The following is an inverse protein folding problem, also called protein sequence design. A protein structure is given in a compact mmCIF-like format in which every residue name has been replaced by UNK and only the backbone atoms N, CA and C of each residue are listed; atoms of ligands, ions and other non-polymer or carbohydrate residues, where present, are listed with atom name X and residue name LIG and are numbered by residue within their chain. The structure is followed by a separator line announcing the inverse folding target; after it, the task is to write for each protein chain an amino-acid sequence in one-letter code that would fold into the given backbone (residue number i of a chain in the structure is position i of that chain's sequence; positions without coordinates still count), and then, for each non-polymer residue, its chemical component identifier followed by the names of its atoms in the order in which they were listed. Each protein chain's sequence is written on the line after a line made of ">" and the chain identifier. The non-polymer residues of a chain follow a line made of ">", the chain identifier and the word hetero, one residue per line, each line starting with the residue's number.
data_IF_957302724652
#
_entry.id   IF_957302724652
#
_cell.length_a   1.000
_cell.length_b   1.000
_cell.length_c   1.000
_cell.angle_alpha   90.00
_cell.angle_beta   90.00
_cell.angle_gamma   90.00
#
_symmetry.space_group_name_H-M   'P 1'
#
loop_
_entity.id
_entity.type
_entity.pdbx_description
1 polymer ?
#
# COMPACT_ATOMS: atom_id res chain seq x y z
N UNK A 1 -19.37 18.40 -0.38
CA UNK A 1 -17.81 18.62 -0.93
C UNK A 1 -17.63 19.67 0.57
N UNK A 2 -18.07 20.53 0.61
CA UNK A 2 -17.79 21.26 1.93
C UNK A 2 -18.17 20.84 3.27
N UNK A 3 -19.20 20.00 3.79
CA UNK A 3 -19.60 19.38 5.01
C UNK A 3 -18.64 18.01 5.35
N UNK A 4 -18.01 17.36 4.54
CA UNK A 4 -17.15 16.54 4.61
C UNK A 4 -15.60 16.88 4.90
N UNK A 5 -15.09 18.26 4.24
CA UNK A 5 -14.04 18.76 4.74
C UNK A 5 -13.59 19.69 5.86
N UNK A 6 -15.38 19.83 6.83
CA UNK A 6 -15.92 20.42 8.00
C UNK A 6 -15.47 18.99 8.95
N UNK A 7 -16.22 18.46 8.44
CA UNK A 7 -15.90 16.77 9.82
C UNK A 7 -14.69 16.46 9.55
N UNK A 8 -13.48 16.33 8.43
CA UNK A 8 -12.39 16.03 8.44
C UNK A 8 -11.36 17.09 9.32
N UNK A 9 -11.90 18.28 9.10
CA UNK A 9 -10.74 19.41 10.48
C UNK A 9 -11.27 19.03 11.75
N UNK A 10 -12.71 18.37 12.37
CA UNK A 10 -13.36 18.57 13.13
C UNK A 10 -12.65 17.09 14.03
N UNK A 11 -12.52 16.24 13.25
CA UNK A 11 -12.57 14.93 13.68
C UNK A 11 -10.95 14.69 14.28
N UNK A 12 -10.10 15.32 13.20
CA UNK A 12 -8.73 15.54 13.35
C UNK A 12 -8.40 16.40 14.73
N UNK A 13 -8.99 17.46 14.95
CA UNK A 13 -8.93 18.62 15.82
C UNK A 13 -9.02 18.01 17.44
N UNK A 14 -10.00 16.68 17.18
CA UNK A 14 -11.11 16.20 18.19
C UNK A 14 -9.76 14.74 18.77
N UNK A 15 -9.17 14.50 17.73
CA UNK A 15 -8.50 13.41 17.46
C UNK A 15 -6.62 13.93 18.25
N UNK A 16 -6.43 15.49 18.23
CA UNK A 16 -5.17 15.91 18.43
C UNK A 16 -4.38 15.73 17.43
N UNK A 17 -4.19 14.93 16.48
CA UNK A 17 -3.53 14.52 15.68
C UNK A 17 -3.25 15.42 15.01
N UNK A 18 -1.71 15.14 14.57
CA UNK A 18 -0.88 16.48 14.17
C UNK A 18 -1.09 16.77 12.55
N UNK A 19 -1.74 18.10 12.47
CA UNK A 19 -1.89 18.56 10.91
C UNK A 19 -0.21 19.18 10.47
N UNK A 20 -0.03 18.50 9.18
CA UNK A 20 1.51 19.28 8.76
C UNK A 20 1.44 20.57 8.59
N UNK A 21 2.28 20.97 9.42
CA UNK A 21 2.25 22.77 8.77
C UNK A 21 2.87 22.58 7.16
N UNK A 22 1.30 22.70 6.16
CA UNK A 22 1.71 23.14 5.21
C UNK A 22 1.54 24.55 4.76
N UNK A 23 3.58 24.54 3.72
CA UNK A 23 3.51 25.73 3.30
C UNK A 23 2.32 26.37 2.28
N UNK A 24 2.26 27.59 1.75
CA UNK A 24 1.29 27.93 1.27
C UNK A 24 1.12 27.12 0.08
N UNK A 25 1.51 26.54 -0.76
CA UNK A 25 1.26 26.21 -2.15
C UNK A 25 0.65 24.88 -2.28
N UNK A 26 0.28 24.68 -0.79
CA UNK A 26 -0.22 22.90 -0.63
C UNK A 26 -1.94 22.73 -0.58
N UNK A 27 -2.26 24.17 -0.27
CA UNK A 27 -3.52 24.68 0.00
C UNK A 27 -4.57 24.66 -1.19
N UNK A 28 -4.06 24.43 -2.46
CA UNK A 28 -4.67 24.24 -3.79
C UNK A 28 -5.45 23.03 -3.78
N UNK A 29 -4.76 21.63 -3.02
CA UNK A 29 -5.05 20.01 -3.55
C UNK A 29 -5.39 20.00 -2.29
N UNK A 30 -6.52 20.36 -1.65
CA UNK A 30 -7.00 19.52 -0.35
C UNK A 30 -8.58 19.18 -1.17
N UNK A 31 -8.69 17.87 -1.54
CA UNK A 31 -9.93 17.54 -1.90
C UNK A 31 -9.75 16.14 -2.70
N UNK A 32 -8.61 15.41 -3.22
CA UNK A 32 -8.69 14.09 -3.91
C UNK A 32 -8.77 13.06 -2.76
N UNK A 33 -9.84 12.55 -2.01
CA UNK A 33 -10.07 11.18 -1.68
C UNK A 33 -10.26 10.10 -2.31
N UNK A 34 -8.75 9.11 -2.06
CA UNK A 34 -9.04 7.95 -2.92
C UNK A 34 -10.21 7.29 -2.63
N UNK A 35 -11.10 7.33 -3.97
CA UNK A 35 -12.18 6.33 -3.95
C UNK A 35 -11.82 5.00 -4.29
N UNK A 36 -12.87 4.38 -2.79
CA UNK A 36 -12.32 2.38 -3.49
C UNK A 36 -12.57 1.77 -4.65
N UNK A 37 -12.36 2.66 -5.92
CA UNK A 37 -12.70 2.00 -7.40
C UNK A 37 -10.74 2.32 -7.38
N UNK A 38 -9.84 3.69 -6.82
CA UNK A 38 -8.81 3.59 -7.40
C UNK A 38 -7.55 2.26 -6.98
N UNK A 39 -7.94 2.14 -5.83
CA UNK A 39 -7.35 1.03 -5.40
C UNK A 39 -7.12 -0.16 -5.96
N UNK A 40 -8.43 -0.26 -6.55
CA UNK A 40 -8.29 -2.00 -7.33
C UNK A 40 -7.76 -1.99 -8.31
N UNK A 41 -7.80 -0.60 -9.73
CA UNK A 41 -6.92 -0.28 -10.46
C UNK A 41 -5.88 -0.45 -10.51
N UNK A 42 -4.49 0.14 -9.21
CA UNK A 42 -3.61 0.51 -9.14
C UNK A 42 -2.96 -1.14 -7.89
N UNK A 43 -3.61 -1.67 -7.20
CA UNK A 43 -2.62 -2.68 -6.40
C UNK A 43 -2.16 -2.22 -5.22
N UNK A 44 -2.73 -1.25 -4.74
CA UNK A 44 -2.01 -0.31 -3.61
C UNK A 44 -1.99 -1.48 -2.33
N UNK A 45 -0.99 -1.49 -1.91
CA UNK A 45 -0.79 -2.76 -0.94
C UNK A 45 -0.27 -1.76 0.78
N UNK A 46 -0.17 -2.05 1.79
CA UNK A 46 -0.36 -1.54 2.88
C UNK A 46 2.02 -1.37 2.65
N UNK A 47 2.25 -2.60 2.18
CA UNK A 47 3.76 -1.79 2.03
C UNK A 47 4.29 -0.71 1.00
N UNK A 48 3.02 -0.35 0.05
CA UNK A 48 3.37 1.15 -0.72
C UNK A 48 2.70 2.22 0.59
N UNK A 49 1.97 2.14 1.08
CA UNK A 49 1.61 3.07 2.03
C UNK A 49 2.64 3.80 3.48
N UNK A 50 3.53 2.14 3.90
CA UNK A 50 5.10 2.39 4.53
C UNK A 50 6.27 3.36 3.53
N UNK A 51 6.47 2.51 2.62
CA UNK A 51 7.06 3.62 1.55
C UNK A 51 7.01 4.96 1.61
N UNK A 52 5.72 5.21 0.78
CA UNK A 52 5.08 6.56 0.77
C UNK A 52 4.89 7.21 1.62
N UNK A 53 4.95 7.18 3.10
CA UNK A 53 4.40 7.65 4.36
C UNK A 53 6.05 7.88 4.88
N UNK A 54 6.81 6.83 4.60
CA UNK A 54 7.97 7.19 5.23
C UNK A 54 9.03 8.33 4.26
N UNK A 55 8.93 8.20 3.33
CA UNK A 55 9.16 9.26 1.69
C UNK A 55 9.02 10.42 2.26
N UNK A 56 7.48 10.58 2.32
CA UNK A 56 7.19 12.10 2.72
C UNK A 56 7.69 12.68 4.19
N UNK A 57 7.35 12.08 5.26
CA UNK A 57 7.30 12.34 6.48
C UNK A 57 8.41 12.30 7.33
N UNK A 58 8.79 10.42 7.52
CA UNK A 58 9.57 10.05 8.51
C UNK A 58 10.76 10.35 8.01
N UNK A 59 11.55 9.70 6.82
CA UNK A 59 12.64 9.62 6.48
C UNK A 59 13.72 9.07 7.24
N UNK A 60 12.65 7.84 7.59
CA UNK A 60 13.38 6.60 8.80
C UNK A 60 13.91 5.24 8.06
N UNK A 61 14.34 4.57 8.81
CA UNK A 61 14.57 3.25 8.07
C UNK A 61 13.14 2.28 8.38
N UNK A 62 13.40 1.31 7.47
CA UNK A 62 11.98 0.36 6.95
C UNK A 62 12.53 -0.83 7.65
N UNK A 63 11.44 -1.60 7.54
CA UNK A 63 11.07 -3.16 8.52
C UNK A 63 12.39 -3.43 8.92
N UNK A 64 13.14 -2.45 10.03
CA UNK A 64 13.58 -2.96 11.34
C UNK A 64 13.49 -4.32 12.09
N UNK A 65 13.95 -5.03 12.38
CA UNK A 65 14.37 -6.22 12.94
C UNK A 65 14.70 -6.33 14.16
N UNK A 66 13.67 -6.56 15.28
CA UNK A 66 14.05 -7.03 16.60
C UNK A 66 13.90 -7.84 17.10
N UNK A 67 14.45 -8.16 18.15
CA UNK A 67 13.77 -9.63 19.53
C UNK A 67 12.81 -9.84 18.88
N UNK A 68 11.46 -9.40 19.06
CA UNK A 68 10.28 -9.61 19.21
C UNK A 68 9.09 -9.32 17.72
N UNK A 69 10.18 -9.05 16.80
CA UNK A 69 9.31 -8.93 15.52
C UNK A 69 9.85 -7.96 14.15
N UNK A 70 9.38 -7.35 13.98
CA UNK A 70 9.91 -6.24 12.71
C UNK A 70 9.15 -4.44 12.64
N UNK A 71 9.57 -3.75 13.10
CA UNK A 71 9.23 -2.52 12.84
C UNK A 71 8.88 -2.02 11.56
N UNK A 72 8.19 -1.44 11.15
CA UNK A 72 7.75 -0.87 9.43
C UNK A 72 8.56 0.30 8.92
N UNK A 73 8.94 1.17 10.01
CA UNK A 73 9.75 2.49 10.06
C UNK A 73 10.21 2.90 11.69
N UNK A 74 11.37 3.09 11.49
CA UNK A 74 11.99 3.76 12.93
C UNK A 74 13.23 4.97 12.33
N UNK A 75 13.02 5.89 13.32
CA UNK A 75 13.98 7.28 13.44
C UNK A 75 14.82 7.13 14.65
N UNK A 76 15.41 8.36 14.91
CA UNK A 76 15.87 8.24 15.90
C UNK A 76 15.50 8.48 17.23
N UNK A 77 14.24 8.86 16.87
CA UNK A 77 13.38 9.53 18.01
C UNK A 77 11.80 8.31 18.27
N UNK A 78 11.38 7.75 17.02
CA UNK A 78 10.25 7.22 17.04
C UNK A 78 10.40 5.77 16.75
N UNK A 79 9.18 4.87 16.59
CA UNK A 79 9.17 3.92 16.41
C UNK A 79 7.73 3.66 15.64
N UNK A 80 7.50 3.44 14.21
CA UNK A 80 6.19 3.65 13.66
C UNK A 80 5.91 2.62 13.21
N UNK A 81 4.49 2.11 13.32
CA UNK A 81 4.04 1.09 13.09
C UNK A 81 2.60 2.00 11.56
N UNK A 82 2.38 1.29 10.82
CA UNK A 82 1.48 1.49 9.71
C UNK A 82 0.50 0.52 9.64
N UNK A 83 -1.05 0.65 9.66
CA UNK A 83 -1.59 -0.25 9.34
C UNK A 83 -3.03 0.46 8.99
N UNK A 84 -4.10 -0.42 8.30
CA UNK A 84 -5.10 0.14 8.55
C UNK A 84 -6.24 0.41 9.22
N UNK A 85 -6.84 1.55 8.93
CA UNK A 85 -7.43 2.40 10.48
C UNK A 85 -8.44 1.02 10.63
N UNK A 86 -9.06 -0.30 10.21
CA UNK A 86 -10.04 -0.97 10.80
C UNK A 86 -9.07 -2.16 12.00
N UNK A 87 -7.83 -1.40 12.04
CA UNK A 87 -6.62 -2.83 12.44
C UNK A 87 -6.15 -1.85 13.60
N UNK A 88 -6.28 -0.43 14.02
CA UNK A 88 -6.16 0.21 14.94
C UNK A 88 -5.72 -0.18 16.02
N UNK A 89 -6.28 -1.08 16.77
CA UNK A 89 -6.17 -1.93 17.97
C UNK A 89 -4.78 -2.65 17.99
N UNK A 90 -4.77 -3.21 16.89
CA UNK A 90 -3.66 -4.40 16.69
C UNK A 90 -2.59 -3.63 17.00
N UNK A 91 -2.40 -2.10 15.94
CA UNK A 91 -1.04 -1.02 15.47
C UNK A 91 -0.86 -0.82 16.82
N UNK A 92 -1.79 -0.14 17.45
CA UNK A 92 -1.24 0.34 19.28
C UNK A 92 -0.68 -0.49 19.80
N UNK A 93 -1.01 -2.09 20.25
CA UNK A 93 -0.56 -3.26 20.44
C UNK A 93 1.20 -3.16 20.21
N UNK A 94 1.36 -3.01 18.97
CA UNK A 94 2.80 -3.31 18.09
C UNK A 94 3.30 -2.23 18.09
N UNK A 95 3.19 -0.62 18.57
CA UNK A 95 3.62 0.14 18.72
C UNK A 95 4.20 0.51 19.95
N UNK A 96 3.51 -0.01 21.05
CA UNK A 96 3.78 0.22 22.53
C UNK A 96 4.81 -1.13 22.46
N UNK A 97 4.84 -2.67 21.96
CA UNK A 97 5.48 -3.25 22.13
C UNK A 97 7.18 -3.16 21.99
N UNK A 98 6.88 -2.34 20.42
CA UNK A 98 8.19 -1.84 20.03
C UNK A 98 8.85 -0.78 20.48
N UNK A 99 8.00 0.47 21.13
CA UNK A 99 8.50 1.48 22.16
C UNK A 99 9.84 0.45 23.41
N UNK A 100 8.74 -0.23 23.78
CA UNK A 100 9.43 -1.33 25.00
C UNK A 100 10.68 -1.71 24.38
N UNK A 101 10.91 -1.80 23.40
CA UNK A 101 12.14 -2.40 22.74
C UNK A 101 12.91 -1.93 22.70
N UNK A 102 12.89 -1.06 22.34
CA UNK A 102 13.81 0.78 21.47
C UNK A 102 13.99 1.22 22.49
N UNK A 103 13.08 1.84 23.74
CA UNK A 103 13.15 3.06 23.86
C UNK A 103 12.66 4.33 23.83
N UNK A 104 12.14 4.33 22.33
CA UNK A 104 11.23 5.21 21.28
C UNK A 104 10.01 5.35 21.97
N UNK A 105 9.46 6.89 21.46
CA UNK A 105 8.41 7.11 21.09
C UNK A 105 7.12 6.30 20.41
N UNK A 106 6.36 5.98 21.09
CA UNK A 106 5.27 4.72 20.03
C UNK A 106 4.69 5.58 18.84
N UNK A 107 4.41 5.53 17.46
CA UNK A 107 3.36 5.90 17.12
C UNK A 107 2.46 4.87 15.95
N UNK A 108 1.15 4.99 15.96
CA UNK A 108 0.32 4.65 15.07
C UNK A 108 0.21 5.30 13.77
N UNK A 109 0.60 5.06 12.50
CA UNK A 109 0.32 5.60 11.53
C UNK A 109 -0.98 4.75 10.68
N UNK A 110 -2.29 5.24 10.62
CA UNK A 110 -3.44 4.90 10.04
C UNK A 110 -3.42 5.00 8.87
N UNK A 111 -4.12 4.21 7.89
CA UNK A 111 -4.45 4.67 6.36
C UNK A 111 -6.13 4.47 6.79
N UNK A 112 -7.38 5.20 5.66
CA UNK A 112 -8.64 4.80 5.53
C UNK A 112 -8.60 4.24 4.23
N UNK A 113 -8.82 3.34 3.37
CA UNK A 113 -9.11 2.29 2.58
C UNK A 113 -10.56 2.20 1.98
N UNK A 114 -11.68 3.31 1.48
CA UNK A 114 -12.79 2.98 0.98
C UNK A 114 -13.52 2.35 2.22
N UNK A 115 -13.50 2.40 3.60
CA UNK A 115 -14.06 1.74 4.84
C UNK A 115 -15.27 2.64 5.07
N UNK A 116 -16.46 3.05 4.98
CA UNK A 116 -17.05 3.37 5.28
C UNK A 116 -17.39 4.01 6.81
N UNK A 117 -16.72 3.23 7.45
CA UNK A 117 -16.91 3.77 9.10
C UNK A 117 -15.63 4.31 8.97
N UNK A 118 -14.49 4.97 8.52
CA UNK A 118 -13.52 5.04 8.47
C UNK A 118 -13.13 6.13 9.57
N UNK A 119 -13.53 7.47 9.76
CA UNK A 119 -13.53 8.25 10.26
C UNK A 119 -14.09 8.29 11.25
N UNK A 120 -15.14 7.25 11.86
CA UNK A 120 -15.88 6.93 13.11
C UNK A 120 -14.97 6.28 14.25
N UNK A 121 -13.86 4.66 13.00
CA UNK A 121 -12.29 4.20 13.70
C UNK A 121 -11.64 4.81 14.07
N UNK A 122 -11.08 6.36 12.83
CA UNK A 122 -10.26 7.34 13.51
C UNK A 122 -10.20 7.93 14.37
N UNK A 123 -11.67 8.41 15.24
CA UNK A 123 -11.97 9.61 16.60
C UNK A 123 -12.04 8.24 17.44
N UNK A 124 -12.16 6.87 17.63
CA UNK A 124 -11.80 5.52 18.52
C UNK A 124 -10.32 5.20 18.40
N UNK A 125 -9.42 5.59 17.46
CA UNK A 125 -8.28 5.49 17.42
C UNK A 125 -7.80 6.48 17.81
N UNK A 126 -7.92 7.48 18.15
CA UNK A 126 -7.48 8.66 18.41
C UNK A 126 -7.70 8.84 19.90
N UNK A 127 -8.77 8.38 20.59
CA UNK A 127 -9.42 8.52 21.96
C UNK A 127 -8.01 7.28 22.48
N UNK A 128 -7.75 6.26 21.85
CA UNK A 128 -7.34 4.91 22.59
C UNK A 128 -5.26 5.04 22.37
N UNK A 129 -5.11 6.10 21.46
CA UNK A 129 -3.87 6.31 21.33
C UNK A 129 -3.54 7.38 22.47
N UNK A 130 -4.32 8.38 22.68
CA UNK A 130 -4.01 9.35 23.74
C UNK A 130 -4.16 8.59 25.10
N UNK A 131 -5.01 8.07 25.04
CA UNK A 131 -5.21 7.17 26.95
C UNK A 131 -3.81 6.16 26.86
N UNK A 132 -3.13 5.56 25.80
CA UNK A 132 -1.88 4.90 25.43
C UNK A 132 -0.42 5.38 25.59
N UNK A 133 -0.43 6.69 25.48
CA UNK A 133 0.80 7.81 24.78
C UNK A 133 0.94 7.57 23.38
N UNK A 134 0.42 6.91 23.07
CA UNK A 134 1.15 6.90 21.43
C UNK A 134 0.66 7.90 20.62
N UNK A 135 1.36 8.28 19.88
CA UNK A 135 1.26 9.52 18.65
C UNK A 135 0.50 8.96 17.85
N UNK A 136 -0.91 9.28 17.41
CA UNK A 136 -1.60 9.15 16.05
C UNK A 136 -1.63 9.71 14.88
N UNK A 137 -1.38 9.44 13.60
CA UNK A 137 -0.86 9.59 12.79
C UNK A 137 -1.79 9.57 11.44
N UNK A 138 -2.80 10.09 10.62
CA UNK A 138 -3.08 9.93 8.92
C UNK A 138 -2.94 9.88 8.10
N UNK A 139 -2.52 8.65 7.73
CA UNK A 139 -1.35 8.61 6.36
C UNK A 139 -1.75 9.38 4.97
N UNK A 140 -3.24 9.24 4.98
CA UNK A 140 -3.79 10.02 3.91
C UNK A 140 -4.10 11.60 4.02
N UNK A 141 -3.10 12.04 4.83
CA UNK A 141 -3.14 13.47 4.95
C UNK A 141 -1.65 13.85 4.23
N UNK A 142 -0.75 12.90 4.46
CA UNK A 142 0.79 12.75 4.09
C UNK A 142 1.19 12.49 1.98
N UNK A 143 -0.09 11.47 2.33
CA UNK A 143 0.22 10.33 0.99
C UNK A 143 -0.61 10.57 -0.13
N UNK A 144 -0.69 10.73 -1.04
CA UNK A 144 -1.52 11.30 -1.95
C UNK A 144 -1.49 10.03 -3.36
N UNK A 145 -2.40 9.96 -4.50
CA UNK A 145 -2.57 9.02 -5.20
C UNK A 145 -1.33 9.58 -6.37
N UNK A 146 -1.09 10.47 -6.55
CA UNK A 146 0.10 10.52 -7.19
C UNK A 146 1.94 10.28 -6.64
N UNK A 147 1.70 10.38 -5.34
CA UNK A 147 2.78 10.03 -4.70
C UNK A 147 2.81 7.87 -4.81
N UNK A 148 1.63 7.19 -4.88
CA UNK A 148 2.12 5.78 -5.55
C UNK A 148 2.56 5.82 -6.93
N UNK A 149 1.84 6.60 -7.68
CA UNK A 149 1.84 6.22 -9.19
C UNK A 149 3.21 6.59 -9.47
N UNK A 150 4.13 7.95 -8.80
CA UNK A 150 5.49 7.79 -8.44
C UNK A 150 6.04 6.45 -8.31
N UNK A 151 6.14 6.34 -6.90
CA UNK A 151 6.53 4.54 -6.67
C UNK A 151 6.56 3.84 -7.27
N UNK A 152 5.47 3.41 -8.00
CA UNK A 152 4.72 2.40 -9.24
C UNK A 152 5.82 2.72 -10.56
N UNK A 153 5.98 4.00 -10.80
CA UNK A 153 7.08 4.54 -11.95
C UNK A 153 8.34 4.16 -11.55
N UNK A 154 9.03 4.58 -10.69
CA UNK A 154 10.20 4.17 -9.88
C UNK A 154 10.66 2.77 -9.98
N UNK A 155 9.94 1.66 -9.32
CA UNK A 155 9.75 0.45 -9.33
C UNK A 155 10.27 0.37 -10.87
N UNK A 156 9.20 0.66 -11.65
CA UNK A 156 9.32 -0.12 -13.04
C UNK A 156 10.85 0.11 -13.81
N UNK A 157 11.02 1.30 -13.72
CA UNK A 157 12.25 2.01 -13.74
C UNK A 157 13.80 0.86 -13.40
N UNK A 158 13.70 0.89 -12.26
CA UNK A 158 14.60 0.05 -11.68
C UNK A 158 14.74 -1.01 -11.88
N UNK A 159 13.64 -1.58 -12.42
CA UNK A 159 13.64 -2.93 -13.12
C UNK A 159 14.18 -3.51 -14.63
N UNK A 160 13.86 -2.18 -15.18
CA UNK A 160 14.31 -2.16 -16.44
C UNK A 160 15.74 -1.90 -16.63
N UNK A 161 16.43 -0.61 -15.48
CA UNK A 161 17.87 -0.90 -16.28
C UNK A 161 18.84 -1.90 -15.35
N UNK A 162 18.21 -3.26 -14.79
CA UNK A 162 18.81 -4.51 -14.70
C UNK A 162 19.37 -5.52 -15.44
N UNK A 163 18.56 -5.15 -16.78
CA UNK A 163 19.43 -6.08 -17.44
C UNK A 163 20.66 -6.59 -18.03
N UNK A 164 21.24 -7.37 -17.84
CA UNK A 164 22.98 -7.38 -18.01
C UNK A 164 23.26 -7.44 -19.68
N UNK A 165 24.15 -6.45 -20.18
CA UNK A 165 24.42 -6.21 -21.36
C UNK A 165 25.14 -7.59 -22.02
N UNK A 166 25.17 -8.25 -21.38
CA UNK A 166 25.85 -9.79 -21.61
C UNK A 166 24.97 -10.55 -21.99
N UNK A 167 24.34 -10.38 -23.50
CA UNK A 167 24.24 -12.03 -23.81
C UNK A 167 24.31 -11.88 -25.43
N UNK A 168 25.50 -12.34 -25.76
CA UNK A 168 26.58 -12.36 -26.88
C UNK A 168 25.27 -12.82 -27.88
N UNK A 169 25.79 -12.42 -28.85
CA UNK A 169 25.63 -12.62 -30.42
C UNK A 169 24.05 -13.59 -30.82
N UNK A 170 23.32 -12.59 -31.21
CA UNK A 170 22.46 -13.85 -32.24
C UNK A 170 23.08 -14.17 -33.72
N UNK A 171 22.97 -15.24 -33.86
CA UNK A 171 23.01 -14.95 -35.26
C UNK A 171 22.06 -14.54 -36.32
N UNK A 172 22.46 -14.06 -37.65
CA UNK A 172 21.57 -13.38 -38.24
C UNK A 172 20.55 -14.17 -38.80
N UNK A 173 18.90 -14.03 -38.35
CA UNK A 173 17.88 -14.85 -39.21
C UNK A 173 17.89 -13.89 -40.81
N UNK A 174 17.87 -14.74 -41.81
CA UNK A 174 17.36 -14.18 -43.03
C UNK A 174 16.25 -13.20 -42.82
N UNK A 175 16.20 -12.11 -43.59
CA UNK A 175 15.04 -11.35 -44.39
C UNK A 175 14.41 -12.42 -45.20
N UNK A 176 13.00 -13.17 -45.03
CA UNK A 176 11.99 -13.53 -46.07
C UNK A 176 11.17 -11.91 -45.75
N UNK A 177 10.64 -11.21 -47.02
CA UNK A 177 10.11 -10.33 -47.07
C UNK A 177 8.58 -10.84 -46.36
N UNK A 178 7.71 -9.95 -45.34
CA UNK A 178 6.19 -9.53 -45.10
C UNK A 178 6.12 -8.38 -45.31
N UNK A 179 4.95 -7.73 -46.35
CA UNK A 179 4.97 -6.95 -46.91
C UNK A 179 3.79 -5.78 -46.15
N UNK A 180 3.83 -4.67 -45.92
CA UNK A 180 3.35 -3.34 -45.75
C UNK A 180 1.90 -3.87 -45.57
N UNK A 181 1.27 -4.27 -44.38
CA UNK A 181 0.04 -3.46 -44.07
C UNK A 181 0.01 -2.94 -42.42
N UNK A 182 -0.18 -1.52 -42.27
CA UNK A 182 0.29 -1.03 -40.65
C UNK A 182 -1.63 -1.19 -40.73
N UNK A 183 -1.89 -1.75 -39.66
CA UNK A 183 -3.08 -2.06 -38.72
C UNK A 183 -3.30 -2.38 -37.23
N UNK A 184 -3.01 -1.92 -36.03
CA UNK A 184 -3.82 -1.90 -35.44
C UNK A 184 -4.63 -3.30 -35.00
N UNK A 185 -4.24 -4.04 -33.91
CA UNK A 185 -4.61 -4.66 -32.95
C UNK A 185 -3.59 -5.52 -31.85
N UNK A 186 -3.73 -5.83 -30.52
CA UNK A 186 -4.97 -5.67 -29.78
C UNK A 186 -4.09 -5.83 -28.51
N UNK A 187 -4.66 -4.94 -27.29
CA UNK A 187 -4.48 -5.60 -25.70
C UNK A 187 -4.91 -6.63 -25.91
N UNK A 188 -3.81 -8.07 -25.43
CA UNK A 188 -4.33 -9.14 -25.30
C UNK A 188 -4.98 -9.48 -23.80
N UNK A 189 -6.34 -9.70 -23.79
CA UNK A 189 -7.30 -10.06 -22.88
C UNK A 189 -6.47 -10.64 -21.77
N UNK A 190 -6.11 -10.60 -20.55
CA UNK A 190 -5.74 -11.05 -19.52
C UNK A 190 -6.69 -12.00 -19.61
N UNK A 191 -6.32 -13.70 -19.29
CA UNK A 191 -7.34 -14.36 -18.67
C UNK A 191 -6.73 -15.02 -17.44
N UNK A 192 -8.20 -14.30 -16.74
CA UNK A 192 -8.45 -14.76 -15.35
C UNK A 192 -8.66 -15.55 -15.31
N UNK A 193 -8.42 -16.69 -15.51
CA UNK A 193 -8.70 -18.61 -15.14
C UNK A 193 -8.06 -19.03 -13.99
N UNK A 194 -7.96 -18.22 -13.18
CA UNK A 194 -7.07 -18.65 -11.92
C UNK A 194 -8.12 -17.88 -10.27
N UNK A 195 -8.02 -18.41 -9.42
CA UNK A 195 -8.40 -17.66 -7.99
C UNK A 195 -7.29 -17.60 -7.08
N UNK A 196 -7.54 -16.29 -6.85
CA UNK A 196 -6.72 -15.67 -5.41
C UNK A 196 -7.26 -15.84 -4.25
N UNK A 197 -6.74 -16.24 -2.99
CA UNK A 197 -7.52 -16.22 -1.73
C UNK A 197 -6.38 -14.66 -1.49
N UNK A 198 -7.54 -14.29 -1.04
CA UNK A 198 -7.32 -12.57 -0.72
C UNK A 198 -6.24 -12.49 0.54
N UNK A 199 -6.48 -13.29 1.25
CA UNK A 199 -5.86 -13.66 2.90
C UNK A 199 -4.42 -13.91 3.26
N UNK A 200 -4.03 -14.83 2.01
CA UNK A 200 -3.04 -15.73 2.02
C UNK A 200 -2.00 -15.67 0.57
N UNK A 201 -2.70 -13.93 -0.34
CA UNK A 201 -2.61 -14.68 -1.73
C UNK A 201 -2.36 -15.75 -2.20
N UNK A 202 -2.58 -16.49 -2.16
CA UNK A 202 -2.48 -18.15 -2.61
C UNK A 202 -3.32 -18.54 -4.06
N UNK A 203 -2.95 -18.73 -5.15
CA UNK A 203 -3.67 -18.78 -6.16
C UNK A 203 -3.99 -20.34 -6.39
N UNK A 204 -4.96 -20.55 -6.62
CA UNK A 204 -5.64 -22.29 -7.16
C UNK A 204 -6.30 -22.19 -8.96
N UNK A 205 -6.21 -22.77 -9.34
CA UNK A 205 -7.09 -23.32 -10.58
C UNK A 205 -8.41 -23.93 -10.48
N UNK A 206 -8.87 -24.09 -11.17
CA UNK A 206 -10.19 -24.67 -11.41
C UNK A 206 -10.70 -25.81 -10.84
N UNK A 207 -9.74 -26.64 -10.81
CA UNK A 207 -9.57 -28.20 -9.61
C UNK A 207 -9.24 -28.20 -8.60
N UNK A 208 -8.71 -26.89 -7.86
CA UNK A 208 -8.51 -26.76 -6.25
C UNK A 208 -9.93 -26.67 -6.02
N UNK A 209 -10.06 -27.24 -4.34
CA UNK A 209 -11.34 -27.14 -3.85
C UNK A 209 -11.43 -25.79 -3.22
N UNK A 210 -10.31 -25.11 -3.22
CA UNK A 210 -10.18 -23.20 -2.58
C UNK A 210 -10.67 -22.68 -3.74
N UNK A 211 -10.51 -23.03 -5.20
CA UNK A 211 -10.96 -22.21 -6.40
C UNK A 211 -12.43 -21.63 -6.19
N UNK A 212 -12.99 -20.35 -6.08
CA UNK A 212 -14.34 -19.79 -5.78
C UNK A 212 -14.89 -20.27 -4.65
N UNK A 213 -14.32 -21.21 -3.37
CA UNK A 213 -14.75 -21.27 -2.41
C UNK A 213 -14.06 -20.75 -1.17
N UNK A 214 -13.19 -19.66 -1.51
CA UNK A 214 -12.28 -18.66 -0.69
C UNK A 214 -12.64 -17.65 -0.51
N UNK A 215 -12.94 -16.75 0.39
CA UNK A 215 -12.76 -15.37 0.35
C UNK A 215 -11.65 -14.57 -0.74
N UNK A 216 -11.69 -14.64 -1.75
CA UNK A 216 -11.14 -14.39 -3.07
C UNK A 216 -11.68 -13.73 -4.11
N UNK A 217 -10.13 -13.91 -5.24
CA UNK A 217 -10.91 -13.24 -6.30
C UNK A 217 -10.42 -14.12 -7.58
N UNK A 218 -11.38 -13.74 -8.99
CA UNK A 218 -10.50 -13.83 -9.98
C UNK A 218 -8.84 -13.78 -10.43
N UNK A 219 -8.26 -13.98 -10.86
CA UNK A 219 -6.62 -13.68 -11.02
C UNK A 219 -5.94 -13.84 -12.29
N UNK A 220 -5.00 -13.77 -12.68
CA UNK A 220 -4.02 -14.22 -13.75
C UNK A 220 -2.93 -15.40 -13.25
N UNK A 221 -2.16 -15.87 -13.96
CA UNK A 221 -1.18 -17.13 -14.01
C UNK A 221 -0.19 -16.37 -13.24
N UNK A 222 0.14 -15.21 -13.19
CA UNK A 222 1.13 -14.74 -12.27
C UNK A 222 1.12 -14.22 -11.15
N UNK A 223 0.37 -14.06 -11.29
CA UNK A 223 -0.67 -13.22 -9.96
C UNK A 223 -0.35 -13.69 -8.53
N UNK A 224 0.54 -13.62 -7.51
CA UNK A 224 0.32 -14.49 -6.00
C UNK A 224 1.20 -15.44 -6.05
N UNK A 225 1.57 -16.28 -5.26
CA UNK A 225 2.08 -17.24 -5.03
C UNK A 225 1.25 -19.04 -5.50
N UNK A 226 1.44 -19.54 -6.27
CA UNK A 226 0.84 -20.96 -6.14
C UNK A 226 0.75 -21.77 -5.43
N UNK A 227 -0.49 -22.62 -5.08
CA UNK A 227 -1.06 -23.25 -4.45
C UNK A 227 0.07 -24.69 -4.37
N UNK A 228 0.65 -25.03 -3.47
CA UNK A 228 0.89 -26.12 -3.50
C UNK A 228 0.14 -27.60 -3.53
N UNK A 229 -0.92 -27.44 -3.40
CA UNK A 229 -1.73 -28.33 -4.33
C UNK A 229 -2.31 -28.88 -5.36
N UNK A 230 -2.83 -27.56 -6.08
CA UNK A 230 -3.43 -27.45 -7.85
C UNK A 230 -2.17 -27.21 -8.17
N UNK A 231 -0.93 -25.99 -7.93
CA UNK A 231 0.00 -26.03 -8.77
C UNK A 231 -0.28 -24.08 -8.92
N UNK A 232 -1.18 -23.80 -8.59
CA UNK A 232 -1.78 -22.60 -8.93
C UNK A 232 -2.17 -22.49 -10.22
#
# INVERSE_FOLDING_TARGET
>A
MEKNNKIIKQALNDANVPLPKLSEESERISGHSISHATNNVIGITESHWQVALNKKTFNGKMEVTVATGRIDIVTDTQVIEVDKISKYAEGIAQALKYADATGKQPVLAVYIDGEKEGYKLLQEAGKSCKENGVILVLANSYVSVSDFIELLTEAGKLCSEQLPESAGTLPAFRTESISENVQDKTIQEVELKYWITNSSGIRHNSSCRYYENSNGRKCSKNEGRACKICGG
#
